data_IF_048209511894
#
_entry.id   IF_048209511894
#
_cell.length_a   1.000
_cell.length_b   1.000
_cell.length_c   1.000
_cell.angle_alpha   90.00
_cell.angle_beta   90.00
_cell.angle_gamma   90.00
#
_symmetry.space_group_name_H-M   'P 1'
#
loop_
_entity.id
_entity.type
_entity.pdbx_description
1 polymer ?
#
# COMPACT_ATOMS: atom_id res chain seq x y z
N UNK A 1 -20.73 -62.14 -7.82
CA UNK A 1 -21.65 -61.50 -7.85
C UNK A 1 -21.59 -60.38 -6.81
N UNK A 2 -21.22 -59.06 -7.19
CA UNK A 2 -21.28 -57.88 -7.17
C UNK A 2 -20.68 -57.52 -5.61
N UNK A 3 -19.43 -56.74 -5.37
CA UNK A 3 -19.09 -55.29 -4.32
C UNK A 3 -19.72 -55.57 -2.93
N UNK A 4 -18.08 -54.59 -2.16
CA UNK A 4 -18.66 -53.39 -1.25
C UNK A 4 -17.38 -53.43 -0.77
N UNK A 5 -16.51 -52.38 -0.27
CA UNK A 5 -16.19 -50.91 -1.06
C UNK A 5 -14.67 -50.61 -0.67
N UNK A 6 -13.66 -49.79 -1.47
CA UNK A 6 -13.06 -49.01 -1.39
C UNK A 6 -12.98 -48.37 -0.59
N UNK A 7 -12.08 -48.35 0.27
CA UNK A 7 -12.15 -47.13 1.52
C UNK A 7 -11.17 -46.21 0.73
N UNK A 8 -12.25 -44.87 0.54
CA UNK A 8 -11.18 -43.81 0.43
C UNK A 8 -11.01 -43.16 1.96
N UNK A 9 -10.02 -43.34 2.36
CA UNK A 9 -8.83 -42.60 2.82
C UNK A 9 -8.52 -41.17 2.39
N UNK A 10 -8.97 -40.17 1.94
CA UNK A 10 -8.67 -38.72 1.94
C UNK A 10 -7.19 -38.94 1.85
N UNK A 11 -6.54 -38.69 1.28
CA UNK A 11 -5.53 -37.80 0.99
C UNK A 11 -5.71 -36.47 0.76
N UNK A 12 -5.70 -35.61 2.00
CA UNK A 12 -5.47 -34.31 1.92
C UNK A 12 -4.61 -33.16 1.15
N UNK A 13 -5.44 -33.60 -0.38
CA UNK A 13 -4.47 -32.55 -1.24
C UNK A 13 -4.66 -31.06 -0.56
N UNK A 14 -3.92 -30.48 0.58
CA UNK A 14 -4.15 -29.20 0.28
C UNK A 14 -3.39 -28.34 -0.88
N UNK A 15 -4.35 -28.12 -1.47
CA UNK A 15 -3.86 -27.44 -2.51
C UNK A 15 -3.65 -25.63 -1.43
N UNK A 16 -2.20 -25.72 -1.52
CA UNK A 16 -2.01 -24.24 -1.23
C UNK A 16 -2.00 -23.61 -2.59
N UNK A 17 -3.41 -22.76 -2.46
CA UNK A 17 -3.45 -21.46 -3.30
C UNK A 17 -2.40 -20.66 -3.05
N UNK A 18 -1.06 -21.13 -3.64
CA UNK A 18 -0.23 -19.85 -3.73
C UNK A 18 -1.02 -18.66 -4.88
N UNK A 19 -1.37 -17.44 -3.84
CA UNK A 19 -2.05 -16.53 -4.61
C UNK A 19 -1.00 -15.71 -5.07
N UNK A 20 -1.12 -15.55 -6.27
CA UNK A 20 0.81 -14.97 -7.09
C UNK A 20 0.10 -13.54 -6.53
N UNK A 21 0.96 -12.53 -5.93
CA UNK A 21 0.09 -11.66 -6.26
C UNK A 21 0.42 -11.04 -6.93
N UNK A 22 -0.52 -10.20 -7.81
CA UNK A 22 -0.07 -9.99 -9.21
C UNK A 22 1.06 -8.56 -8.89
N UNK A 23 1.85 -8.73 -9.76
CA UNK A 23 2.85 -7.45 -9.72
C UNK A 23 2.40 -6.77 -10.43
N UNK A 24 1.45 -5.61 -10.20
CA UNK A 24 0.94 -4.69 -10.69
C UNK A 24 2.35 -3.74 -11.69
N UNK A 25 3.68 -4.12 -11.58
CA UNK A 25 4.94 -3.39 -11.79
C UNK A 25 5.07 -4.08 -12.84
N UNK A 26 4.95 -4.91 -13.38
CA UNK A 26 5.25 -5.87 -14.53
C UNK A 26 5.55 -4.59 -15.76
N UNK A 27 4.70 -4.21 -16.08
CA UNK A 27 4.43 -2.99 -17.00
C UNK A 27 4.90 -1.88 -17.23
N UNK A 28 5.80 -1.52 -16.01
CA UNK A 28 6.65 -0.41 -15.87
C UNK A 28 7.93 -0.64 -16.72
N UNK A 29 8.16 0.89 -16.65
CA UNK A 29 9.50 1.10 -17.53
C UNK A 29 10.69 0.41 -16.70
N UNK A 30 12.17 0.25 -17.07
CA UNK A 30 13.51 -0.27 -16.19
C UNK A 30 13.37 0.43 -15.20
N UNK A 31 13.85 1.70 -15.73
CA UNK A 31 14.56 2.72 -14.23
C UNK A 31 13.08 2.82 -13.40
N UNK A 32 11.80 2.89 -13.38
CA UNK A 32 11.05 2.49 -12.75
C UNK A 32 10.89 1.24 -11.81
N UNK A 33 11.01 0.54 -12.74
CA UNK A 33 10.98 -1.39 -11.73
C UNK A 33 13.02 -0.95 -10.62
N UNK A 34 13.92 -0.34 -11.22
CA UNK A 34 14.75 -0.74 -10.52
C UNK A 34 14.10 0.32 -8.79
N UNK A 35 13.71 1.17 -9.69
CA UNK A 35 13.43 2.55 -8.45
C UNK A 35 12.50 1.49 -7.55
N UNK A 36 11.47 0.97 -7.90
CA UNK A 36 10.56 -0.01 -7.18
C UNK A 36 11.45 -1.05 -6.47
N UNK A 37 11.91 -1.73 -6.83
CA UNK A 37 12.81 -2.91 -6.30
C UNK A 37 13.73 -2.58 -5.13
N UNK A 38 14.50 -0.59 -5.34
CA UNK A 38 15.07 0.05 -4.38
C UNK A 38 14.29 0.18 -3.56
N UNK A 39 13.05 0.81 -3.35
CA UNK A 39 12.01 0.91 -2.81
C UNK A 39 11.53 -0.13 -1.47
N UNK A 40 10.77 -1.16 -2.63
CA UNK A 40 10.85 -2.29 -1.81
C UNK A 40 12.57 -3.07 -0.85
N UNK A 41 13.17 -2.89 -1.09
CA UNK A 41 14.42 -3.28 -0.13
C UNK A 41 14.17 -2.23 1.08
N UNK A 42 14.31 -0.57 1.04
CA UNK A 42 14.17 0.16 1.82
C UNK A 42 12.98 -0.68 2.87
N UNK A 43 12.02 -0.44 2.36
CA UNK A 43 10.72 -1.19 3.34
C UNK A 43 10.89 -2.21 3.20
N UNK A 44 11.57 -3.53 3.49
CA UNK A 44 12.19 -4.56 3.94
C UNK A 44 12.52 -4.66 5.26
N UNK A 45 13.94 -3.47 4.87
CA UNK A 45 15.16 -3.19 6.03
C UNK A 45 14.30 -2.46 6.79
N UNK A 46 12.93 -1.79 6.99
CA UNK A 46 12.23 -1.13 7.80
C UNK A 46 13.00 0.71 8.23
N UNK A 47 13.00 1.25 6.61
CA UNK A 47 13.90 2.38 6.17
C UNK A 47 11.97 3.07 5.21
N UNK A 48 11.33 3.35 6.07
CA UNK A 48 9.93 3.79 5.46
C UNK A 48 10.46 5.56 5.35
N UNK A 49 10.81 6.44 5.77
CA UNK A 49 11.39 7.27 5.21
C UNK A 49 12.02 7.71 4.46
N UNK A 50 13.29 7.20 3.98
CA UNK A 50 14.00 6.60 2.94
C UNK A 50 13.27 6.08 2.05
N UNK A 51 12.42 5.11 1.93
CA UNK A 51 11.48 4.28 0.56
C UNK A 51 10.82 5.24 0.24
N UNK A 52 10.10 6.15 1.05
CA UNK A 52 9.50 7.12 0.60
C UNK A 52 9.98 8.78 -0.72
N UNK A 53 11.07 8.90 0.16
CA UNK A 53 12.08 10.22 -0.34
C UNK A 53 12.60 9.54 -1.46
N UNK A 54 12.67 8.03 -1.74
CA UNK A 54 13.69 7.34 -2.42
C UNK A 54 12.61 7.70 -4.06
N UNK A 55 11.32 7.62 -3.96
CA UNK A 55 10.76 7.60 -5.03
C UNK A 55 10.27 9.24 -5.54
N UNK A 56 10.92 10.39 -4.81
CA UNK A 56 11.39 11.57 -5.03
C UNK A 56 10.28 12.30 -5.14
N UNK A 57 10.28 13.78 -5.23
CA UNK A 57 9.70 14.78 -4.98
C UNK A 57 8.32 14.56 -6.25
N UNK A 58 8.69 14.65 -7.16
CA UNK A 58 7.89 14.58 -8.41
C UNK A 58 6.88 13.27 -8.84
N UNK A 59 5.75 13.23 -9.02
CA UNK A 59 5.34 12.05 -9.22
C UNK A 59 5.12 12.09 -11.20
N UNK A 60 6.14 11.04 -11.40
CA UNK A 60 6.39 11.08 -12.66
C UNK A 60 5.75 10.20 -13.68
N UNK A 61 4.91 9.08 -13.15
CA UNK A 61 3.83 8.06 -13.56
C UNK A 61 3.46 7.00 -12.28
N UNK A 62 2.45 6.35 -12.95
CA UNK A 62 0.94 5.84 -12.29
C UNK A 62 1.66 4.61 -11.35
N UNK A 63 3.30 4.04 -11.48
CA UNK A 63 3.15 2.80 -10.82
C UNK A 63 4.19 3.71 -9.15
N UNK A 64 4.84 4.98 -9.70
CA UNK A 64 5.62 5.69 -8.49
C UNK A 64 4.32 6.26 -8.01
N UNK A 65 2.94 6.61 -8.01
CA UNK A 65 2.38 7.29 -7.55
C UNK A 65 1.74 6.04 -6.64
N UNK A 66 1.46 5.02 -7.24
CA UNK A 66 0.96 3.86 -6.40
C UNK A 66 1.39 2.92 -5.56
N UNK A 67 3.00 3.04 -5.54
CA UNK A 67 4.23 2.99 -4.79
C UNK A 67 3.68 3.73 -3.32
N UNK A 68 3.78 5.05 -3.55
CA UNK A 68 3.68 5.93 -2.37
C UNK A 68 2.34 5.74 -2.05
N UNK A 69 1.33 5.70 -2.44
CA UNK A 69 0.02 5.65 -1.82
C UNK A 69 -0.08 4.40 -0.95
N UNK A 70 0.62 2.96 -1.63
CA UNK A 70 0.78 1.95 -0.50
C UNK A 70 1.67 2.06 0.51
N UNK A 71 2.85 3.37 0.44
CA UNK A 71 3.63 3.55 1.86
C UNK A 71 2.67 4.39 2.57
N UNK A 72 1.71 5.56 2.51
CA UNK A 72 1.23 6.33 2.58
C UNK A 72 0.10 5.68 3.72
N UNK A 73 -0.55 4.01 3.24
CA UNK A 73 -1.30 3.35 3.86
C UNK A 73 -0.93 2.87 5.24
N UNK A 74 0.73 2.13 4.93
CA UNK A 74 0.74 0.83 5.28
C UNK A 74 2.27 1.38 6.60
N UNK A 75 3.01 2.39 5.67
CA UNK A 75 4.30 2.49 6.57
C UNK A 75 4.52 4.03 7.24
N UNK A 76 3.63 4.41 7.39
CA UNK A 76 3.54 6.06 8.12
C UNK A 76 2.84 5.78 10.02
N UNK A 77 3.88 6.52 10.67
CA UNK A 77 4.02 6.37 12.06
C UNK A 77 2.85 7.24 12.71
N UNK A 78 2.65 8.54 11.96
CA UNK A 78 1.83 9.55 12.05
C UNK A 78 0.82 10.26 10.18
N UNK A 79 -0.23 10.07 10.63
CA UNK A 79 -0.89 10.52 10.04
C UNK A 79 -2.28 11.82 10.22
N UNK A 80 -2.07 13.37 9.25
CA UNK A 80 -3.59 13.66 9.92
C UNK A 80 -4.65 13.61 8.58
N UNK A 81 -5.25 13.41 8.71
CA UNK A 81 -6.72 13.00 8.02
C UNK A 81 -6.39 12.17 6.96
N UNK A 82 -4.98 11.64 7.27
CA UNK A 82 -4.43 10.68 5.66
C UNK A 82 -4.60 11.58 4.47
N UNK A 83 -3.88 12.77 4.55
CA UNK A 83 -3.77 14.10 3.62
C UNK A 83 -2.33 14.35 3.77
N UNK A 84 -1.35 13.76 5.04
CA UNK A 84 -0.40 14.44 5.76
C UNK A 84 0.32 13.24 6.43
N UNK A 85 1.36 13.31 5.72
CA UNK A 85 1.82 11.45 6.73
C UNK A 85 2.98 11.81 7.26
N UNK A 86 3.46 11.25 8.28
CA UNK A 86 5.21 11.22 9.08
C UNK A 86 5.52 9.90 8.79
N UNK A 87 6.82 9.69 8.53
CA UNK A 87 7.36 8.44 8.15
C UNK A 87 8.72 7.84 9.28
N UNK A 88 9.35 7.24 9.24
CA UNK A 88 10.50 7.00 10.26
C UNK A 88 11.16 5.48 9.70
N UNK A 89 11.98 5.51 9.32
CA UNK A 89 13.45 4.23 9.66
C UNK A 89 13.66 3.66 10.55
N UNK A 90 13.07 2.64 11.48
CA UNK A 90 12.81 2.06 12.33
C UNK A 90 14.63 1.34 12.87
N UNK A 91 14.65 1.59 14.12
CA UNK A 91 15.57 1.71 14.65
C UNK A 91 15.21 -0.19 14.83
N UNK A 92 16.37 -1.21 15.23
CA UNK A 92 15.96 -2.95 15.40
C UNK A 92 14.74 -3.05 16.52
N UNK A 93 14.91 -2.58 17.64
CA UNK A 93 13.99 -2.77 18.94
C UNK A 93 12.84 -2.14 18.52
N UNK A 94 12.12 -0.96 17.38
CA UNK A 94 11.57 -0.41 17.21
C UNK A 94 10.26 -1.32 16.38
N UNK A 95 8.48 -0.78 16.74
CA UNK A 95 7.80 -1.48 15.94
C UNK A 95 6.56 -0.37 15.52
N UNK A 96 6.20 -0.17 14.31
CA UNK A 96 5.81 0.46 13.68
C UNK A 96 4.09 0.65 13.79
N UNK A 97 3.79 -0.56 14.53
CA UNK A 97 2.40 -0.52 15.70
C UNK A 97 2.22 0.05 16.97
N UNK A 98 3.54 0.16 17.51
CA UNK A 98 3.87 0.74 18.99
C UNK A 98 3.52 2.37 18.57
N UNK A 99 4.73 2.93 17.53
CA UNK A 99 4.86 4.22 17.81
C UNK A 99 3.63 5.09 16.87
N UNK A 100 2.31 4.28 16.26
CA UNK A 100 1.36 4.89 16.15
C UNK A 100 0.91 5.06 16.93
N UNK A 101 0.39 6.83 16.83
CA UNK A 101 -0.18 7.29 18.29
C UNK A 101 0.81 7.54 19.07
N UNK A 102 2.02 7.49 19.16
CA UNK A 102 2.50 8.06 20.77
C UNK A 102 3.26 9.34 19.88
N UNK A 103 3.46 10.40 21.44
CA UNK A 103 3.93 11.75 21.04
C UNK A 103 5.12 11.52 20.66
N UNK A 104 5.54 12.06 20.03
CA UNK A 104 7.08 12.13 19.00
C UNK A 104 6.87 13.33 18.33
N UNK A 105 8.40 13.83 17.54
CA UNK A 105 8.44 14.72 16.83
C UNK A 105 9.00 13.98 15.36
N UNK A 106 8.19 14.09 14.51
CA UNK A 106 8.13 13.71 13.19
C UNK A 106 7.96 14.59 12.35
N UNK A 107 8.70 14.65 11.34
CA UNK A 107 9.13 15.33 9.89
C UNK A 107 7.55 14.94 9.21
N UNK A 108 5.95 16.03 8.92
CA UNK A 108 4.96 15.92 8.49
C UNK A 108 4.95 15.95 6.83
N UNK A 109 4.98 14.98 6.04
CA UNK A 109 4.90 15.58 4.63
C UNK A 109 3.10 15.65 3.96
N UNK A 110 3.41 16.52 3.30
CA UNK A 110 1.91 17.03 2.77
C UNK A 110 1.52 16.05 1.26
N UNK A 111 1.16 15.13 1.51
CA UNK A 111 0.73 14.05 0.52
C UNK A 111 -0.71 13.76 -0.04
N UNK A 112 -1.23 14.32 -0.31
CA UNK A 112 -2.78 13.72 -0.47
C UNK A 112 -2.93 12.70 -1.85
N UNK A 113 -3.42 11.41 -1.32
CA UNK A 113 -3.56 10.48 -2.31
C UNK A 113 -4.65 10.75 -3.76
N UNK A 114 -5.85 11.35 -3.32
CA UNK A 114 -6.56 11.23 -4.00
C UNK A 114 -6.57 12.87 -4.55
N UNK A 115 -5.89 14.09 -4.29
CA UNK A 115 -5.39 15.18 -5.25
C UNK A 115 -4.30 14.76 -6.00
N UNK A 116 -3.55 13.42 -5.55
CA UNK A 116 -2.20 13.61 -6.46
C UNK A 116 -2.64 12.64 -7.48
N UNK A 117 -3.16 11.63 -7.16
CA UNK A 117 -3.87 10.40 -8.53
C UNK A 117 -4.99 11.66 -9.50
N UNK A 118 -6.20 12.22 -9.06
CA UNK A 118 -6.85 12.98 -9.78
C UNK A 118 -6.39 14.00 -10.62
N UNK A 119 -5.19 14.51 -10.62
CA UNK A 119 -4.66 15.68 -11.05
C UNK A 119 -3.27 15.13 -12.26
N UNK A 120 -2.77 13.56 -11.72
CA UNK A 120 -2.22 12.88 -12.91
C UNK A 120 -3.31 11.95 -13.88
N UNK A 121 -4.09 11.10 -13.80
CA UNK A 121 -4.76 10.82 -14.06
C UNK A 121 -6.47 11.34 -14.16
N UNK A 122 -6.62 12.57 -14.77
CA UNK A 122 -7.82 13.36 -15.05
C UNK A 122 -9.03 12.55 -15.73
N UNK A 123 -9.03 11.52 -16.62
CA UNK A 123 -9.73 10.91 -17.07
C UNK A 123 -9.72 9.72 -17.02
N UNK A 124 -9.16 9.20 -15.20
CA UNK A 124 -9.52 7.64 -14.89
C UNK A 124 -9.34 6.88 -15.78
N UNK A 125 -7.98 6.68 -16.69
CA UNK A 125 -7.73 5.95 -17.39
C UNK A 125 -6.74 4.85 -16.77
N UNK A 126 -6.18 5.01 -15.91
CA UNK A 126 -4.68 4.04 -15.18
C UNK A 126 -5.31 3.32 -14.25
N UNK A 127 -5.82 1.81 -14.31
CA UNK A 127 -6.50 0.34 -13.86
C UNK A 127 -5.18 0.48 -13.06
N UNK A 128 -4.03 0.67 -12.38
CA UNK A 128 -3.43 0.71 -11.39
C UNK A 128 -3.77 1.97 -10.76
N UNK A 129 -3.70 3.16 -10.86
CA UNK A 129 -4.36 4.28 -10.02
C UNK A 129 -5.78 4.30 -9.57
N UNK A 130 -6.56 3.85 -10.34
CA UNK A 130 -8.15 3.06 -9.41
C UNK A 130 -8.17 2.46 -8.91
N UNK A 131 -7.12 1.53 -8.75
CA UNK A 131 -7.54 0.39 -7.74
C UNK A 131 -6.27 1.10 -6.58
N UNK A 132 -5.55 1.92 -6.71
CA UNK A 132 -4.62 2.50 -5.67
C UNK A 132 -5.61 3.34 -5.19
N UNK A 133 -6.65 4.35 -5.51
CA UNK A 133 -7.79 5.15 -5.46
C UNK A 133 -8.68 4.02 -4.23
N UNK A 134 -9.03 2.87 -4.85
CA UNK A 134 -9.99 2.28 -4.30
C UNK A 134 -9.47 1.28 -3.18
N UNK A 135 -8.28 0.99 -2.77
CA UNK A 135 -7.56 0.81 -1.62
C UNK A 135 -7.44 1.78 -0.62
N UNK A 136 -6.85 3.08 -1.36
CA UNK A 136 -6.87 3.94 -0.24
C UNK A 136 -8.75 4.41 0.74
N UNK A 137 -9.81 4.28 -0.43
CA UNK A 137 -10.90 4.59 0.04
C UNK A 137 -11.37 3.66 0.99
N UNK A 138 -10.69 2.41 0.68
CA UNK A 138 -11.79 1.67 1.84
C UNK A 138 -10.39 1.39 2.85
N UNK A 139 -9.14 1.59 2.77
CA UNK A 139 -8.72 1.89 4.10
C UNK A 139 -8.97 2.87 4.71
N UNK A 140 -9.45 3.99 4.80
CA UNK A 140 -10.19 5.14 5.26
C UNK A 140 -11.87 4.83 5.76
N UNK A 141 -12.60 4.64 5.31
CA UNK A 141 -13.35 3.97 5.55
C UNK A 141 -13.22 3.16 7.01
N UNK A 142 -12.77 1.98 6.93
CA UNK A 142 -12.56 1.06 7.82
C UNK A 142 -12.10 1.71 9.25
N UNK A 143 -10.93 3.08 8.79
CA UNK A 143 -10.35 3.89 10.09
C UNK A 143 -11.01 4.73 10.45
N UNK A 144 -12.09 5.20 9.44
CA UNK A 144 -12.74 6.53 9.93
C UNK A 144 -14.36 6.84 10.51
N UNK A 145 -14.76 5.65 9.32
CA UNK A 145 -16.59 5.69 9.43
C UNK A 145 -17.27 7.21 9.46
N UNK A 146 -17.88 7.51 8.23
CA UNK A 146 -18.20 8.76 8.91
C UNK A 146 -17.34 10.14 9.97
N UNK A 147 -16.23 9.92 9.94
CA UNK A 147 -15.41 10.90 10.41
C UNK A 147 -14.56 11.76 9.17
N UNK A 148 -14.59 11.62 8.46
CA UNK A 148 -13.40 11.69 7.68
C UNK A 148 -13.93 13.11 6.67
N UNK A 149 -13.18 13.73 5.92
CA UNK A 149 -13.34 15.01 5.34
C UNK A 149 -14.07 14.68 4.19
N UNK A 150 -14.44 13.83 3.38
CA UNK A 150 -15.09 13.69 2.49
C UNK A 150 -15.86 13.02 2.90
N UNK A 151 -17.72 12.89 2.37
CA UNK A 151 -19.05 12.54 3.20
C UNK A 151 -18.63 10.79 2.93
N UNK A 152 -19.05 10.11 3.17
CA UNK A 152 -19.35 8.64 3.21
C UNK A 152 -20.37 8.64 2.19
N UNK A 153 -20.93 9.64 1.58
CA UNK A 153 -21.83 9.30 0.25
C UNK A 153 -20.84 9.16 -1.19
N UNK A 154 -20.02 9.93 -1.34
CA UNK A 154 -18.37 10.43 -2.28
C UNK A 154 -17.79 8.98 -2.18
N UNK A 155 -17.82 7.90 -1.01
CA UNK A 155 -17.11 7.16 -0.93
C UNK A 155 -17.67 5.63 -1.48
#
# INVERSE_FOLDING_TARGET
>A
MKRKFIECCFLCFIISFSYSENDIYFDADQNTKILITNTDQLIKDRRYESAFNNLGKIDTNEYIIAKKVEICLNYFVQSIKHQMFAFKDLQNNEDIYKLRGEKGTYNIIVYDPVKVIQTFDKNESSAILNKALGDYYYEINLRYKGRWIISDEEV
#
